data_IF_621024096735
#
_entry.id   IF_621024096735
#
_cell.length_a   1.000
_cell.length_b   1.000
_cell.length_c   1.000
_cell.angle_alpha   90.00
_cell.angle_beta   90.00
_cell.angle_gamma   90.00
#
_symmetry.space_group_name_H-M   'P 1'
#
loop_
_entity.id
_entity.type
_entity.pdbx_description
1 polymer ?
#
# COMPACT_ATOMS: atom_id res chain seq x y z
N UNK A 1 -6.47 -11.93 12.22
CA UNK A 1 -4.49 -11.58 11.60
C UNK A 1 -4.01 -10.63 12.08
N UNK A 2 -2.89 -10.44 12.27
CA UNK A 2 -1.86 -9.39 12.78
C UNK A 2 -2.71 -8.00 13.03
N UNK A 3 -3.18 -7.76 11.58
CA UNK A 3 -3.60 -6.15 11.52
C UNK A 3 -4.88 -6.15 12.40
N UNK A 4 -5.76 -7.21 12.15
CA UNK A 4 -6.73 -7.10 13.32
C UNK A 4 -6.69 -7.16 14.68
N UNK A 5 -5.36 -7.34 14.65
CA UNK A 5 -5.03 -6.80 16.26
C UNK A 5 -5.10 -5.66 16.87
N UNK A 6 -3.96 -5.49 15.95
CA UNK A 6 -3.14 -3.70 16.28
C UNK A 6 -4.22 -2.76 15.19
N UNK A 7 -5.45 -3.23 15.05
CA UNK A 7 -6.71 -2.36 14.19
C UNK A 7 -6.24 -1.23 13.38
N UNK A 8 -4.96 -2.10 12.19
CA UNK A 8 -4.40 -1.61 10.99
C UNK A 8 -5.36 -1.60 9.87
N UNK A 9 -6.22 -0.55 9.58
CA UNK A 9 -6.89 -0.93 8.31
C UNK A 9 -6.08 -0.31 7.28
N UNK A 10 -5.83 -1.61 6.25
CA UNK A 10 -5.01 -1.36 5.12
C UNK A 10 -6.16 -2.24 3.87
N UNK A 11 -6.92 -1.33 3.10
CA UNK A 11 -8.09 -1.81 2.63
C UNK A 11 -7.36 -2.63 1.12
N UNK A 12 -6.56 -2.56 1.28
CA UNK A 12 -5.58 -3.39 -0.21
C UNK A 12 -4.70 -4.50 0.23
N UNK A 13 -4.44 -4.66 1.81
CA UNK A 13 -3.64 -5.50 2.15
C UNK A 13 -1.94 -5.06 1.66
N UNK A 14 -1.82 -3.76 1.23
CA UNK A 14 -0.75 -3.56 0.24
C UNK A 14 0.58 -3.66 0.85
N UNK A 15 0.41 -3.32 2.69
CA UNK A 15 1.26 -3.25 3.40
C UNK A 15 2.12 -4.54 3.79
N UNK A 16 0.73 -5.65 3.98
CA UNK A 16 1.64 -7.31 4.23
C UNK A 16 1.52 -8.06 2.81
N UNK A 17 1.38 -7.34 1.40
CA UNK A 17 1.34 -8.44 0.56
C UNK A 17 2.78 -8.05 -0.12
N UNK A 18 3.11 -6.40 -0.27
CA UNK A 18 4.15 -5.92 -0.77
C UNK A 18 5.34 -5.89 0.37
N UNK A 19 4.86 -5.24 1.00
CA UNK A 19 6.10 -5.17 2.64
C UNK A 19 6.41 -6.13 3.49
N UNK A 20 5.25 -7.22 3.33
CA UNK A 20 5.67 -8.45 3.96
C UNK A 20 6.42 -9.42 3.43
N UNK A 21 5.70 -9.38 1.93
CA UNK A 21 6.28 -10.90 1.51
C UNK A 21 7.67 -10.24 0.38
N UNK A 22 7.33 -8.52 0.07
CA UNK A 22 8.59 -8.44 -0.44
C UNK A 22 9.59 -8.66 0.27
N UNK A 23 9.72 -8.05 1.88
CA UNK A 23 11.24 -8.66 2.71
C UNK A 23 11.13 -10.27 3.02
N UNK A 24 10.24 -10.95 2.67
CA UNK A 24 10.78 -12.46 2.92
C UNK A 24 11.42 -12.85 1.59
N UNK A 25 10.85 -12.80 0.09
CA UNK A 25 11.59 -12.76 -1.06
C UNK A 25 13.04 -12.25 -0.75
N UNK A 26 13.37 -11.04 -0.53
CA UNK A 26 15.45 -10.51 0.09
C UNK A 26 15.79 -11.31 0.52
N UNK A 27 15.09 -11.86 2.15
CA UNK A 27 15.14 -12.67 2.90
C UNK A 27 15.68 -14.05 2.60
N UNK A 28 14.67 -14.74 1.63
CA UNK A 28 15.12 -15.75 0.65
C UNK A 28 16.28 -16.29 -0.38
N UNK A 29 16.27 -15.03 -0.94
CA UNK A 29 17.12 -14.64 -1.64
C UNK A 29 18.93 -15.06 -0.82
N UNK A 30 18.77 -14.42 0.00
CA UNK A 30 19.98 -14.60 0.89
C UNK A 30 20.27 -15.62 1.11
N UNK A 31 19.13 -16.42 1.74
CA UNK A 31 19.63 -18.18 2.48
C UNK A 31 19.69 -19.13 0.98
N UNK A 32 18.94 -18.57 0.02
CA UNK A 32 19.06 -19.93 -1.31
C UNK A 32 19.34 -19.65 -2.47
N UNK A 33 20.16 -18.11 -2.78
CA UNK A 33 20.85 -17.89 -4.22
C UNK A 33 22.03 -18.80 -4.14
N UNK A 34 21.99 -19.65 -5.05
CA UNK A 34 23.22 -20.16 -5.94
C UNK A 34 24.62 -19.83 -6.14
N UNK A 35 25.65 -20.24 -5.97
CA UNK A 35 26.69 -19.49 -6.76
C UNK A 35 26.09 -18.82 -8.24
N UNK A 36 26.55 -20.60 -8.63
CA UNK A 36 25.81 -20.23 -10.29
C UNK A 36 25.08 -18.85 -10.39
N UNK A 37 23.91 -19.05 -9.77
CA UNK A 37 22.67 -18.17 -10.43
C UNK A 37 23.56 -16.78 -10.18
N UNK A 38 24.23 -16.22 -8.72
CA UNK A 38 24.93 -15.27 -8.69
C UNK A 38 25.98 -14.84 -9.78
N UNK A 39 27.12 -15.77 -10.29
CA UNK A 39 27.98 -15.22 -11.28
C UNK A 39 27.08 -14.80 -12.38
N UNK A 40 25.65 -15.86 -12.86
CA UNK A 40 24.78 -15.44 -14.15
C UNK A 40 24.38 -13.91 -14.01
N UNK A 41 23.97 -13.80 -12.85
CA UNK A 41 22.99 -12.29 -12.92
C UNK A 41 24.52 -11.59 -12.79
N UNK A 42 25.76 -11.07 -11.90
CA UNK A 42 26.54 -10.39 -12.15
C UNK A 42 28.12 -11.27 -12.90
N UNK A 43 28.17 -11.00 -14.30
CA UNK A 43 28.97 -11.68 -15.01
C UNK A 43 30.15 -10.74 -14.94
N UNK A 44 31.39 -11.65 -14.84
CA UNK A 44 33.27 -10.72 -14.75
C UNK A 44 32.69 -10.34 -13.12
N UNK A 45 32.88 -11.04 -12.15
CA UNK A 45 32.71 -10.19 -10.65
C UNK A 45 32.92 -11.98 -10.16
N UNK A 46 33.68 -12.80 -9.84
CA UNK A 46 33.74 -14.19 -9.26
C UNK A 46 33.99 -13.85 -7.46
N UNK A 47 33.44 -14.84 -6.79
CA UNK A 47 33.57 -14.42 -5.44
C UNK A 47 32.50 -13.69 -4.72
N UNK A 48 31.31 -13.40 -5.22
CA UNK A 48 30.71 -12.74 -4.81
C UNK A 48 29.79 -13.55 -3.65
N UNK A 49 29.25 -12.82 -2.36
CA UNK A 49 28.63 -13.51 -1.60
C UNK A 49 27.41 -14.12 -2.05
N UNK A 50 26.92 -15.20 -1.41
CA UNK A 50 25.61 -16.23 -2.40
C UNK A 50 24.85 -16.81 -0.28
N UNK A 51 23.64 -17.99 -1.10
CA UNK A 51 23.01 -18.09 -0.43
C UNK A 51 23.63 -18.63 0.89
N UNK A 52 23.14 -18.18 2.25
CA UNK A 52 23.53 -18.67 3.49
C UNK A 52 23.53 -20.54 3.06
N UNK A 53 22.57 -21.12 3.17
CA UNK A 53 22.29 -22.55 3.14
C UNK A 53 22.86 -23.14 1.86
N UNK A 54 23.36 -22.55 0.92
CA UNK A 54 24.04 -22.78 -0.48
C UNK A 54 25.48 -22.93 -0.26
N UNK A 55 25.87 -22.24 1.13
CA UNK A 55 27.41 -22.26 1.05
C UNK A 55 28.27 -21.18 1.69
N UNK A 56 27.18 -19.92 0.78
CA UNK A 56 28.31 -18.56 0.64
C UNK A 56 27.97 -17.80 1.83
N UNK A 57 28.14 -18.45 2.71
CA UNK A 57 28.26 -17.74 4.65
C UNK A 57 27.56 -16.48 4.76
N UNK A 58 27.46 -15.74 5.50
CA UNK A 58 26.61 -14.93 6.09
C UNK A 58 26.36 -13.33 5.79
N UNK A 59 27.32 -13.26 4.50
CA UNK A 59 27.84 -11.98 3.96
C UNK A 59 26.43 -11.30 3.16
N UNK A 60 25.87 -12.25 2.79
CA UNK A 60 24.45 -11.62 1.51
C UNK A 60 23.46 -11.43 2.49
N UNK A 61 23.37 -12.37 3.49
CA UNK A 61 22.29 -12.06 4.61
C UNK A 61 22.45 -11.08 5.80
N UNK A 62 23.37 -10.54 5.98
CA UNK A 62 23.49 -9.69 6.47
C UNK A 62 23.36 -7.82 5.67
N UNK A 63 23.92 -8.17 4.23
CA UNK A 63 23.30 -7.33 3.48
C UNK A 63 22.34 -6.90 3.63
N UNK A 64 21.39 -7.80 2.76
CA UNK A 64 20.16 -7.89 2.64
C UNK A 64 19.23 -6.92 4.04
N UNK A 65 19.55 -7.72 5.03
CA UNK A 65 18.93 -7.65 6.55
C UNK A 65 19.18 -5.79 6.29
N UNK A 66 20.41 -5.39 6.30
CA UNK A 66 20.92 -4.43 5.69
C UNK A 66 19.71 -3.27 4.83
N UNK A 67 19.26 -3.95 3.51
CA UNK A 67 18.80 -3.39 2.71
C UNK A 67 17.47 -3.36 2.90
N UNK A 68 16.51 -4.22 4.27
CA UNK A 68 15.28 -3.62 4.30
C UNK A 68 14.97 -3.13 5.05
N UNK A 69 15.99 -2.69 6.37
CA UNK A 69 15.99 -1.61 7.22
C UNK A 69 16.41 -0.12 6.75
N UNK A 70 17.38 -0.35 5.38
CA UNK A 70 17.44 1.22 4.94
C UNK A 70 16.17 1.68 3.52
N UNK A 71 15.12 0.93 3.29
CA UNK A 71 14.38 0.95 2.44
C UNK A 71 12.93 1.20 3.24
N UNK A 72 13.01 0.39 4.37
CA UNK A 72 11.76 0.91 5.47
C UNK A 72 12.34 2.60 6.22
N UNK A 73 13.51 2.79 6.30
CA UNK A 73 13.95 4.15 6.80
C UNK A 73 13.38 5.26 6.06
N UNK A 74 14.10 4.68 4.75
CA UNK A 74 13.81 5.71 3.35
C UNK A 74 12.47 5.98 3.16
N UNK A 75 11.53 4.96 3.04
CA UNK A 75 10.68 5.67 2.84
C UNK A 75 9.76 5.97 4.08
N UNK A 76 9.81 5.43 5.17
CA UNK A 76 8.89 6.03 6.51
C UNK A 76 9.64 7.79 6.60
N UNK A 77 10.70 8.15 5.93
CA UNK A 77 11.54 9.83 6.00
C UNK A 77 11.26 10.21 5.12
N UNK A 78 10.23 9.58 4.11
CA UNK A 78 10.30 10.40 3.29
C UNK A 78 8.64 10.53 2.74
N UNK A 79 8.41 9.92 3.45
CA UNK A 79 6.45 9.49 3.06
C UNK A 79 5.73 9.78 4.32
N UNK A 80 6.62 9.62 5.74
CA UNK A 80 6.74 10.26 6.47
C UNK A 80 5.91 11.48 7.11
N UNK A 81 6.53 12.56 6.39
CA UNK A 81 6.39 13.60 6.67
C UNK A 81 5.34 14.27 5.63
N UNK A 82 5.32 13.91 4.31
CA UNK A 82 4.24 13.99 3.32
C UNK A 82 3.04 13.78 3.88
N UNK A 83 2.75 12.59 4.36
CA UNK A 83 1.69 12.08 4.65
C UNK A 83 1.17 13.07 5.71
N UNK A 84 2.12 13.25 6.89
CA UNK A 84 1.94 14.29 7.70
C UNK A 84 1.33 15.31 7.73
N UNK A 85 2.30 15.69 7.06
CA UNK A 85 1.44 17.19 6.20
C UNK A 85 0.09 17.43 5.46
N UNK A 86 0.25 16.37 4.90
CA UNK A 86 -1.23 16.18 4.03
C UNK A 86 -1.91 16.22 4.89
N UNK A 87 -2.04 15.66 6.01
CA UNK A 87 -2.95 15.24 7.34
C UNK A 87 -3.34 16.50 7.99
N UNK A 88 -2.19 17.12 8.08
CA UNK A 88 -2.31 18.26 9.34
C UNK A 88 -3.04 19.69 7.88
N UNK A 89 -3.16 19.39 6.72
CA UNK A 89 -3.84 20.25 5.70
C UNK A 89 -5.27 20.26 5.40
N UNK A 90 -5.59 18.98 6.32
CA UNK A 90 -7.11 18.07 5.76
C UNK A 90 -7.02 17.65 4.74
N UNK A 91 -5.92 17.05 3.62
CA UNK A 91 -5.85 16.51 2.14
C UNK A 91 -5.83 15.88 2.26
N UNK A 92 -5.45 14.80 3.17
CA UNK A 92 -5.83 13.29 3.19
C UNK A 92 -6.87 11.91 3.09
N UNK A 93 -7.82 13.08 3.75
CA UNK A 93 -9.05 12.00 3.93
C UNK A 93 -10.17 12.85 3.44
N UNK A 94 -11.06 12.24 2.98
CA UNK A 94 -12.35 12.91 2.74
C UNK A 94 -13.15 13.46 4.23
N UNK A 95 -14.75 13.94 4.22
CA UNK A 95 -15.71 13.87 5.68
C UNK A 95 -15.89 13.07 5.40
N UNK A 96 -16.29 12.11 6.71
CA UNK A 96 -17.42 10.88 7.08
C UNK A 96 -18.56 10.93 6.38
N UNK A 97 -19.36 12.12 6.18
CA UNK A 97 -20.50 12.27 5.09
C UNK A 97 -20.19 11.85 4.34
N UNK A 98 -18.82 12.33 3.15
CA UNK A 98 -18.92 12.01 1.95
C UNK A 98 -18.30 10.37 1.64
N UNK A 99 -17.62 10.33 3.12
CA UNK A 99 -17.24 8.57 3.20
C UNK A 99 -18.61 7.55 2.90
N UNK A 100 -19.38 8.45 3.79
CA UNK A 100 -20.49 7.05 3.84
C UNK A 100 -21.43 7.11 2.62
N UNK A 101 -21.40 8.65 1.77
CA UNK A 101 -22.38 8.71 0.64
C UNK A 101 -21.92 8.39 -0.44
N UNK A 102 -20.57 7.56 -0.43
CA UNK A 102 -19.83 7.26 -1.60
C UNK A 102 -19.10 8.04 -2.49
N UNK A 103 -17.73 7.88 -2.65
CA UNK A 103 -17.11 8.93 -3.88
C UNK A 103 -17.68 8.64 -4.72
N UNK A 104 -18.19 7.96 -5.63
CA UNK A 104 -18.90 8.25 -6.83
C UNK A 104 -19.87 8.95 -7.03
N UNK A 105 -20.54 9.24 -5.95
CA UNK A 105 -21.70 10.34 -5.63
C UNK A 105 -21.31 11.84 -5.35
N UNK A 106 -20.00 11.66 -4.33
CA UNK A 106 -20.07 13.17 -4.02
C UNK A 106 -18.71 13.77 -4.74
N UNK A 107 -18.02 12.99 -5.58
CA UNK A 107 -16.87 13.63 -5.89
C UNK A 107 -16.74 13.43 -7.73
N UNK A 108 -17.58 12.21 -8.14
CA UNK A 108 -18.21 12.19 -9.78
C UNK A 108 -19.20 11.78 -10.24
N UNK A 109 -20.12 12.61 -9.39
CA UNK A 109 -21.01 12.79 -9.79
C UNK A 109 -22.57 12.02 -10.40
N UNK A 110 -22.17 10.57 -9.82
CA UNK A 110 -22.98 9.62 -10.42
C UNK A 110 -22.47 8.26 -9.92
N UNK A 111 -23.23 7.21 -10.10
CA UNK A 111 -23.03 5.78 -9.65
C UNK A 111 -21.69 5.38 -10.87
N UNK A 112 -20.90 4.56 -10.46
CA UNK A 112 -19.77 3.84 -11.08
C UNK A 112 -20.61 2.36 -12.25
N UNK A 113 -21.69 2.34 -11.41
CA UNK A 113 -22.41 1.25 -11.98
C UNK A 113 -23.91 1.46 -11.92
N UNK A 114 -24.52 1.16 -13.35
CA UNK A 114 -26.16 1.15 -13.42
C UNK A 114 -26.49 -0.02 -12.58
N UNK A 115 -27.27 0.04 -11.16
CA UNK A 115 -28.18 -1.22 -10.49
C UNK A 115 -29.62 -0.90 -11.82
N UNK A 116 -29.54 -1.95 -12.51
CA UNK A 116 -30.74 -2.43 -12.52
C UNK A 116 -31.63 -3.16 -11.66
N UNK A 117 -32.33 -2.47 -10.93
CA UNK A 117 -32.88 -2.99 -9.96
C UNK A 117 -34.29 -4.17 -10.87
N UNK A 118 -34.41 -5.43 -10.41
CA UNK A 118 -35.36 -6.14 -10.65
C UNK A 118 -36.52 -6.48 -9.88
N UNK A 119 -36.89 -4.72 -9.80
CA UNK A 119 -38.18 -4.58 -8.64
C UNK A 119 -38.95 -3.17 -8.98
N UNK A 120 -38.35 -2.41 -9.41
CA UNK A 120 -39.17 -0.90 -9.71
C UNK A 120 -39.37 -0.65 -11.28
N UNK A 121 -40.25 -0.77 -12.00
CA UNK A 121 -40.92 -0.42 -12.81
C UNK A 121 -41.44 0.84 -12.16
N UNK A 122 -40.85 1.95 -12.81
CA UNK A 122 -41.29 3.39 -12.85
C UNK A 122 -40.34 4.14 -11.76
N UNK A 123 -38.82 4.51 -12.57
CA UNK A 123 -37.36 5.12 -12.02
C UNK A 123 -37.89 6.24 -11.79
N UNK A 124 -37.81 6.93 -10.52
CA UNK A 124 -37.54 8.12 -10.44
C UNK A 124 -36.17 8.38 -10.39
N UNK A 125 -35.30 9.61 -11.14
CA UNK A 125 -34.57 10.12 -11.05
C UNK A 125 -34.11 10.72 -9.96
N UNK A 126 -33.09 9.95 -9.50
CA UNK A 126 -32.53 10.96 -7.90
C UNK A 126 -31.91 11.68 -8.04
N UNK A 127 -31.74 12.81 -7.88
CA UNK A 127 -31.50 13.73 -8.35
C UNK A 127 -30.28 13.85 -7.17
N UNK A 128 -28.93 14.54 -7.88
CA UNK A 128 -27.65 15.31 -7.43
C UNK A 128 -27.67 15.82 -6.21
N UNK A 129 -27.47 15.36 -4.99
CA UNK A 129 -27.35 15.74 -3.87
C UNK A 129 -26.10 16.97 -4.07
N UNK A 130 -26.86 18.78 -3.87
CA UNK A 130 -25.97 19.78 -3.28
C UNK A 130 -25.36 20.00 -2.19
N UNK A 131 -24.20 20.55 -1.76
CA UNK A 131 -23.95 20.71 -0.96
C UNK A 131 -25.07 22.36 -0.40
N UNK A 132 -25.81 22.09 0.79
CA UNK A 132 -26.70 22.88 1.46
C UNK A 132 -25.44 24.41 1.89
N UNK A 133 -26.27 25.50 0.96
CA UNK A 133 -26.03 27.22 1.03
C UNK A 133 -26.75 27.45 2.12
N UNK A 134 -26.39 26.99 3.52
CA UNK A 134 -26.91 27.08 4.80
C UNK A 134 -25.69 27.45 5.95
N UNK A 135 -24.70 28.33 5.64
CA UNK A 135 -23.93 28.74 7.19
C UNK A 135 -24.35 30.33 7.05
N UNK A 136 -25.48 30.67 7.60
CA UNK A 136 -25.74 31.91 8.05
C UNK A 136 -25.03 31.79 9.55
N UNK A 137 -24.40 32.28 9.71
CA UNK A 137 -24.13 33.39 11.52
C UNK A 137 -25.08 32.00 12.72
N UNK A 138 -23.95 32.13 13.07
CA UNK A 138 -22.99 32.55 14.55
C UNK A 138 -22.74 31.84 15.40
#
# INVERSE_FOLDING_TARGET
MLAEKVKYDDPLEAAQLHGGCGAWGVIFTALFATEKYVNEVYPGRPGRPYGLFMGGGGRLLGAHIIQILVIIGWVSATMGPLFFILHKLKLLRISEDDEMAGMDQTRHGGFAYVYEDEGLKNGIPMRRVEPSPNNNII
#
